data_IF_908661282058
#
_entry.id   IF_908661282058
#
_cell.length_a   1.000
_cell.length_b   1.000
_cell.length_c   1.000
_cell.angle_alpha   90.00
_cell.angle_beta   90.00
_cell.angle_gamma   90.00
#
_symmetry.space_group_name_H-M   'P 1'
#
loop_
_entity.id
_entity.type
_entity.pdbx_description
1 polymer ?
#
# COMPACT_ATOMS: atom_id res chain seq x y z
N UNK A 1 1.55 -4.31 -14.62
CA UNK A 1 0.43 -5.12 -14.73
C UNK A 1 -0.63 -5.01 -13.64
N UNK A 2 -1.81 -5.25 -14.39
CA UNK A 2 -3.09 -5.25 -13.40
C UNK A 2 -2.91 -6.52 -12.21
N UNK A 3 -3.08 -5.64 -11.24
CA UNK A 3 -3.23 -6.38 -9.35
C UNK A 3 -4.11 -6.75 -9.12
N UNK A 4 -5.14 -7.84 -8.88
CA UNK A 4 -6.86 -8.34 -8.08
C UNK A 4 -5.96 -8.31 -6.53
N UNK A 5 -7.34 -7.95 -5.77
CA UNK A 5 -7.04 -7.83 -4.64
C UNK A 5 -6.66 -8.85 -4.00
N UNK A 6 -7.15 -10.29 -4.38
CA UNK A 6 -6.25 -11.47 -3.69
C UNK A 6 -5.13 -11.42 -3.85
N UNK A 7 -4.33 -11.08 -5.18
CA UNK A 7 -3.10 -11.00 -5.28
C UNK A 7 -1.74 -10.16 -4.43
N UNK A 8 -2.80 -9.03 -4.24
CA UNK A 8 -2.32 -7.83 -3.43
C UNK A 8 -2.31 -8.35 -1.87
N UNK A 9 -3.40 -9.25 -1.75
CA UNK A 9 -3.56 -9.64 0.03
C UNK A 9 -2.58 -10.72 0.23
N UNK A 10 -2.58 -11.41 -0.98
CA UNK A 10 -1.64 -12.60 -0.98
C UNK A 10 -0.12 -11.77 -0.56
N UNK A 11 0.26 -11.21 -1.38
CA UNK A 11 1.70 -10.25 -1.56
C UNK A 11 1.82 -9.56 0.27
N UNK A 12 0.79 -8.95 0.38
CA UNK A 12 1.20 -8.29 2.06
C UNK A 12 1.26 -9.52 3.00
N UNK A 13 0.20 -10.89 3.09
CA UNK A 13 0.57 -11.47 4.04
C UNK A 13 1.57 -12.74 3.69
N UNK A 14 2.14 -12.58 2.36
CA UNK A 14 2.95 -13.57 1.92
C UNK A 14 4.56 -13.10 3.18
N UNK A 15 5.26 -12.06 2.55
CA UNK A 15 6.26 -11.23 2.90
C UNK A 15 6.04 -11.20 4.50
N UNK A 16 5.59 -10.89 5.34
CA UNK A 16 6.00 -10.94 6.74
C UNK A 16 6.03 -12.26 7.11
N UNK A 17 5.34 -13.40 7.12
CA UNK A 17 5.61 -14.61 7.70
C UNK A 17 6.33 -15.24 7.30
N UNK A 18 7.23 -14.80 6.02
CA UNK A 18 8.19 -15.67 5.28
C UNK A 18 9.93 -14.73 5.38
N UNK A 19 10.01 -14.02 5.92
CA UNK A 19 11.13 -12.86 6.10
C UNK A 19 11.40 -12.50 8.00
N UNK A 20 12.08 -13.31 8.70
CA UNK A 20 12.79 -12.68 9.45
C UNK A 20 14.07 -11.41 9.62
N UNK A 21 13.82 -11.46 8.25
CA UNK A 21 15.18 -10.60 8.06
C UNK A 21 14.93 -9.60 7.52
N UNK A 22 14.61 -8.04 7.28
CA UNK A 22 14.40 -7.03 6.57
C UNK A 22 15.92 -6.77 5.59
N UNK A 23 15.96 -6.55 4.40
CA UNK A 23 16.72 -5.66 4.01
C UNK A 23 16.77 -4.20 4.21
N UNK A 24 17.70 -3.56 4.12
CA UNK A 24 18.08 -2.13 3.95
C UNK A 24 16.30 -1.54 3.19
N UNK A 25 16.18 -0.21 3.92
CA UNK A 25 15.26 0.70 4.36
C UNK A 25 14.11 -0.33 4.14
N UNK A 26 13.51 -0.81 4.84
CA UNK A 26 12.27 -1.67 4.61
C UNK A 26 11.92 -2.93 3.73
N UNK A 27 13.21 -3.31 2.67
CA UNK A 27 12.99 -4.49 1.56
C UNK A 27 12.88 -5.71 2.15
N UNK A 28 12.93 -6.66 1.34
CA UNK A 28 13.59 -8.15 1.10
C UNK A 28 14.39 -7.98 0.40
N UNK A 29 14.95 -9.37 0.75
CA UNK A 29 16.07 -9.93 -0.04
C UNK A 29 15.25 -10.36 -1.38
N UNK A 30 16.24 -10.47 -2.85
CA UNK A 30 15.42 -10.94 -3.61
C UNK A 30 14.82 -12.29 -3.71
N UNK A 31 15.30 -13.32 -3.33
CA UNK A 31 15.35 -14.27 -3.43
C UNK A 31 13.42 -14.23 -2.61
N UNK A 32 12.99 -13.48 -1.64
CA UNK A 32 12.03 -13.57 -1.04
C UNK A 32 10.75 -12.97 -2.02
N UNK A 33 11.34 -12.14 -3.08
CA UNK A 33 10.27 -11.30 -4.09
C UNK A 33 10.09 -12.39 -5.07
N UNK A 34 10.79 -13.53 -5.51
CA UNK A 34 10.91 -14.72 -6.17
C UNK A 34 9.70 -15.41 -5.44
N UNK A 35 9.97 -15.82 -4.45
CA UNK A 35 9.11 -16.77 -4.21
C UNK A 35 7.91 -16.35 -3.75
N UNK A 36 7.56 -15.09 -3.54
CA UNK A 36 6.42 -14.09 -3.25
C UNK A 36 5.46 -14.48 -5.11
N UNK A 37 6.61 -14.07 -5.84
CA UNK A 37 6.06 -14.27 -7.25
C UNK A 37 5.52 -15.70 -7.39
N UNK A 38 6.05 -16.74 -7.24
CA UNK A 38 5.62 -18.03 -7.50
C UNK A 38 4.12 -18.45 -6.71
N UNK A 39 4.46 -18.01 -5.54
CA UNK A 39 2.86 -18.01 -4.78
C UNK A 39 1.53 -17.11 -5.11
N UNK A 40 2.03 -16.27 -5.32
CA UNK A 40 0.81 -15.29 -6.69
C UNK A 40 0.83 -15.92 -7.64
N UNK A 41 1.48 -16.40 -8.26
CA UNK A 41 1.29 -16.92 -9.70
C UNK A 41 0.20 -18.07 -9.88
N UNK A 42 -0.18 -18.77 -8.49
CA UNK A 42 -0.84 -19.73 -8.47
C UNK A 42 -2.44 -19.04 -8.54
N UNK A 43 -2.08 -17.83 -8.72
CA UNK A 43 -3.66 -17.27 -8.69
C UNK A 43 -4.04 -16.54 -9.72
N UNK A 44 -2.83 -16.77 -10.27
CA UNK A 44 -3.58 -16.21 -11.75
C UNK A 44 -4.78 -16.23 -12.53
N UNK A 45 -5.44 -15.56 -13.18
CA UNK A 45 -6.36 -15.97 -14.34
C UNK A 45 -6.91 -15.81 -15.51
N UNK A 46 -5.60 -14.61 -15.41
CA UNK A 46 -5.78 -14.04 -16.90
C UNK A 46 -4.24 -13.03 -17.27
N UNK A 47 -4.51 -12.59 -17.91
CA UNK A 47 -3.29 -10.98 -18.37
C UNK A 47 -1.79 -11.14 -18.23
N UNK A 48 -1.39 -10.91 -18.27
CA UNK A 48 0.40 -10.61 -17.57
C UNK A 48 0.75 -11.32 -15.93
N UNK A 49 1.35 -12.84 -16.71
CA UNK A 49 2.08 -13.28 -15.44
C UNK A 49 2.56 -12.35 -14.36
N UNK A 50 2.68 -12.08 -12.88
CA UNK A 50 3.89 -11.37 -12.58
C UNK A 50 4.95 -12.24 -12.20
N UNK A 51 5.83 -11.10 -12.58
CA UNK A 51 7.30 -11.56 -11.83
C UNK A 51 8.25 -11.15 -11.21
N UNK A 52 8.78 -11.33 -10.36
CA UNK A 52 9.87 -11.01 -8.97
C UNK A 52 9.81 -9.63 -9.52
N UNK A 53 10.64 -8.79 -10.25
CA UNK A 53 9.75 -7.09 -10.53
C UNK A 53 8.82 -6.86 -10.50
N UNK A 54 7.63 -7.42 -10.92
CA UNK A 54 5.99 -6.98 -10.59
C UNK A 54 5.63 -6.60 -9.24
N UNK A 55 6.19 -7.71 -8.53
CA UNK A 55 6.47 -7.84 -6.75
C UNK A 55 6.74 -6.62 -6.31
N UNK A 56 8.10 -6.43 -6.40
CA UNK A 56 9.40 -5.36 -6.07
C UNK A 56 8.51 -4.40 -6.33
N UNK A 57 8.05 -3.84 -7.45
CA UNK A 57 7.27 -2.76 -7.76
C UNK A 57 6.40 -2.29 -7.09
N UNK A 58 5.53 -3.45 -7.11
CA UNK A 58 4.17 -3.63 -6.33
C UNK A 58 4.37 -3.33 -4.80
N UNK A 59 5.59 -3.91 -4.40
CA UNK A 59 5.70 -3.66 -2.71
C UNK A 59 5.96 -2.03 -2.90
N UNK A 60 7.20 -1.61 -3.43
CA UNK A 60 7.67 -0.27 -3.33
C UNK A 60 6.10 0.80 -3.25
N UNK A 61 5.14 0.24 -3.96
CA UNK A 61 3.77 1.09 -3.81
C UNK A 61 2.84 1.30 -2.71
N UNK A 62 2.54 -0.35 -2.12
CA UNK A 62 2.50 0.00 -1.47
C UNK A 62 3.08 0.46 0.06
N UNK A 63 4.16 0.36 0.45
CA UNK A 63 4.87 1.38 1.22
C UNK A 63 4.76 2.80 0.87
N UNK A 64 4.96 2.97 -0.45
CA UNK A 64 4.62 4.32 -0.49
C UNK A 64 3.58 4.96 -0.06
N UNK A 65 2.21 4.02 -0.66
CA UNK A 65 0.68 4.18 0.05
C UNK A 65 0.78 4.57 1.59
N UNK A 66 1.85 3.76 2.59
CA UNK A 66 1.63 3.49 4.21
C UNK A 66 2.00 4.78 4.08
N UNK A 67 3.50 5.04 4.03
CA UNK A 67 4.02 6.07 4.52
C UNK A 67 2.99 7.52 4.56
N UNK A 68 2.89 7.51 3.04
CA UNK A 68 1.37 8.79 2.53
C UNK A 68 0.77 8.62 3.92
N UNK A 69 -0.31 7.58 4.39
CA UNK A 69 -1.52 7.46 4.99
C UNK A 69 -0.62 8.02 5.87
N UNK A 70 0.63 7.74 6.85
CA UNK A 70 1.35 8.55 8.39
C UNK A 70 2.05 9.17 8.36
N UNK A 71 2.01 10.14 7.27
CA UNK A 71 2.34 11.55 6.67
C UNK A 71 0.95 12.44 7.00
N UNK A 72 -0.19 12.35 6.03
CA UNK A 72 -1.63 12.68 6.85
C UNK A 72 -1.92 12.08 8.00
N UNK A 73 -1.95 11.70 9.23
CA UNK A 73 -2.27 11.28 9.95
C UNK A 73 -1.37 12.19 11.34
N UNK A 74 0.02 12.34 10.82
CA UNK A 74 0.83 13.23 11.34
C UNK A 74 0.12 14.62 11.34
N UNK A 75 -0.72 14.82 10.65
CA UNK A 75 -0.98 16.75 10.36
C UNK A 75 -2.06 17.04 11.56
N UNK A 76 -1.99 17.58 12.37
CA UNK A 76 -3.15 18.35 13.03
C UNK A 76 -4.52 18.77 12.07
N UNK A 77 -5.23 18.73 12.87
CA UNK A 77 -7.18 18.30 12.75
C UNK A 77 -6.88 17.36 11.31
N UNK A 78 -6.34 16.41 11.29
CA UNK A 78 -6.48 15.29 9.82
C UNK A 78 -6.92 13.65 11.10
N UNK A 79 -8.17 13.09 10.08
CA UNK A 79 -8.88 12.03 10.23
C UNK A 79 -8.44 11.33 9.65
N UNK A 80 -8.08 9.88 9.88
CA UNK A 80 -8.02 8.75 9.09
C UNK A 80 -8.95 7.37 9.73
N UNK A 81 -9.90 6.81 9.22
CA UNK A 81 -10.21 5.92 9.84
C UNK A 81 -10.21 4.77 8.24
N UNK A 82 -10.21 2.86 8.81
CA UNK A 82 -9.82 2.09 7.86
C UNK A 82 -10.63 1.89 6.87
N UNK A 83 -12.23 2.59 7.44
CA UNK A 83 -13.61 2.29 6.66
C UNK A 83 -13.91 3.50 5.24
N UNK A 84 -13.35 4.63 5.90
CA UNK A 84 -13.33 6.28 5.26
C UNK A 84 -12.59 6.50 4.73
N UNK A 85 -11.52 5.92 4.95
CA UNK A 85 -9.99 7.23 4.98
C UNK A 85 -10.23 7.86 5.27
N UNK A 86 -9.73 9.26 4.81
CA UNK A 86 -9.84 10.56 5.19
C UNK A 86 -11.10 11.48 5.47
N UNK A 87 -12.02 10.53 4.75
CA UNK A 87 -13.40 11.17 5.39
C UNK A 87 -13.62 12.55 5.27
N UNK A 88 -13.17 13.27 4.10
CA UNK A 88 -13.43 14.91 3.83
C UNK A 88 -14.65 14.95 3.98
N UNK A 89 -15.15 15.99 4.34
CA UNK A 89 -16.51 16.48 4.61
C UNK A 89 -16.67 18.09 4.73
N UNK A 90 -17.38 18.64 3.73
CA UNK A 90 -17.22 20.02 3.83
C UNK A 90 -16.26 20.78 2.95
N UNK A 91 -16.35 21.89 2.55
CA UNK A 91 -15.36 22.59 1.21
C UNK A 91 -14.15 23.25 2.43
N UNK A 92 -14.18 23.85 3.25
CA UNK A 92 -12.83 23.50 4.35
C UNK A 92 -11.60 22.35 3.90
N UNK A 93 -12.04 21.13 4.42
CA UNK A 93 -11.42 20.37 4.41
C UNK A 93 -11.34 19.77 2.75
N UNK A 94 -12.02 19.62 2.18
CA UNK A 94 -12.19 19.58 0.66
C UNK A 94 -10.36 20.55 0.17
N UNK A 95 -10.66 21.79 0.47
CA UNK A 95 -9.80 22.62 0.02
C UNK A 95 -8.14 22.38 0.64
N UNK A 96 -8.06 21.72 2.00
CA UNK A 96 -7.31 21.29 2.56
C UNK A 96 -6.40 19.82 2.17
N UNK A 97 -7.29 18.88 1.72
CA UNK A 97 -7.30 17.72 0.91
C UNK A 97 -6.78 18.10 -0.59
N UNK A 98 -7.17 18.72 -1.46
CA UNK A 98 -6.88 18.95 -2.92
C UNK A 98 -5.13 19.28 -2.42
N UNK A 99 -5.00 20.27 -1.71
CA UNK A 99 -3.54 20.61 -1.30
C UNK A 99 -2.65 19.72 -1.28
N UNK A 100 -2.86 19.05 0.20
CA UNK A 100 -1.74 17.58 0.21
C UNK A 100 -1.85 16.88 -1.11
N UNK A 101 -3.36 16.74 -1.91
CA UNK A 101 -2.94 15.16 -2.91
C UNK A 101 -2.42 15.99 -4.12
N UNK A 102 -2.52 17.21 -4.49
CA UNK A 102 -2.59 17.83 -5.35
C UNK A 102 -0.28 18.00 -5.15
N UNK A 103 0.10 17.77 -3.79
CA UNK A 103 1.43 17.47 -3.67
C UNK A 103 2.20 16.29 -5.21
N UNK A 104 2.86 15.98 -5.80
CA UNK A 104 3.43 15.17 -6.67
C UNK A 104 3.37 13.75 -5.62
N UNK A 105 4.20 13.51 -4.55
CA UNK A 105 4.60 12.23 -3.65
C UNK A 105 3.35 12.23 -3.13
N UNK A 106 2.24 13.16 -3.12
CA UNK A 106 1.12 12.09 -2.00
C UNK A 106 -0.15 12.46 -3.29
N UNK A 107 0.19 12.19 -4.49
CA UNK A 107 -1.27 11.45 -5.44
C UNK A 107 -1.60 10.42 -5.01
N UNK A 108 -0.90 9.27 -4.52
CA UNK A 108 -1.31 8.28 -4.54
C UNK A 108 -1.97 7.87 -3.16
N UNK A 109 -2.52 8.94 -2.45
CA UNK A 109 -3.81 9.23 -1.25
C UNK A 109 -5.05 9.73 -2.21
N UNK A 110 -5.33 9.63 -3.57
CA UNK A 110 -6.36 10.60 -4.03
C UNK A 110 -7.71 9.76 -4.13
N UNK A 111 -7.43 8.00 -4.17
CA UNK A 111 -8.50 6.85 -4.16
C UNK A 111 -9.16 6.44 -2.65
N UNK A 112 -8.24 7.62 -1.45
CA UNK A 112 -8.67 7.34 0.03
C UNK A 112 -9.59 8.65 0.61
N UNK A 113 -9.97 9.36 -0.12
CA UNK A 113 -10.58 10.26 -0.20
C UNK A 113 -11.60 10.50 0.89
N UNK A 114 -12.78 9.19 0.24
CA UNK A 114 -13.87 8.49 1.68
C UNK A 114 -13.69 7.43 2.02
N UNK A 115 -12.94 6.67 1.06
CA UNK A 115 -12.95 5.18 1.25
C UNK A 115 -11.41 4.60 1.88
N UNK A 116 -11.42 3.77 2.51
CA UNK A 116 -10.60 3.25 3.59
C UNK A 116 -9.03 2.72 2.74
N UNK A 117 -8.37 1.85 3.69
CA UNK A 117 -7.45 1.28 2.87
C UNK A 117 -7.12 -0.20 3.46
N UNK A 118 -8.00 -1.56 2.99
CA UNK A 118 -7.89 -2.76 3.30
C UNK A 118 -6.41 -3.56 3.74
N UNK A 119 -5.33 -3.02 3.67
CA UNK A 119 -4.49 -3.92 3.63
C UNK A 119 -3.85 -2.87 4.52
N UNK A 120 -3.95 -1.40 5.29
CA UNK A 120 -3.00 -0.40 6.27
C UNK A 120 -3.40 -1.34 7.53
N UNK A 121 -3.98 -2.16 8.23
CA UNK A 121 -3.37 -3.30 9.50
C UNK A 121 -2.24 -4.41 9.26
N UNK A 122 -2.32 -4.94 8.21
CA UNK A 122 -1.53 -6.01 7.73
C UNK A 122 0.19 -4.69 7.27
N UNK A 123 -0.23 -3.49 6.73
CA UNK A 123 1.19 -2.96 6.83
C UNK A 123 1.78 -2.07 7.88
N UNK A 124 0.76 -1.91 9.29
CA UNK A 124 0.96 -1.43 10.57
C UNK A 124 1.63 -2.53 11.51
N UNK A 125 1.54 -4.11 10.88
CA UNK A 125 2.19 -5.08 11.62
C UNK A 125 3.42 -5.32 10.89
N UNK A 126 3.97 -4.69 9.86
CA UNK A 126 4.65 -5.00 9.45
C UNK A 126 5.63 -3.67 9.43
N UNK A 127 5.30 -2.73 9.88
CA UNK A 127 6.13 -1.52 9.83
C UNK A 127 5.75 -0.69 11.21
N UNK A 128 6.60 -0.91 12.46
CA UNK A 128 5.73 -0.48 13.31
C UNK A 128 6.31 0.81 13.53
#
# INVERSE_FOLDING_TARGET
AKWTDEEVATLVDYLPTNCSEWADAGNFQQATYVKAAESICKLHRSGKIKDSKNVLIKWGLLKHTYNTIMTYRSGSGKHWDNENGANICGVADAEKWAKFVGVKRNMAMKPFHNKGWQYLPMMEDIFP
#
